data_IF_221214459390
#
_entry.id   IF_221214459390
#
_cell.length_a   1.000
_cell.length_b   1.000
_cell.length_c   1.000
_cell.angle_alpha   90.00
_cell.angle_beta   90.00
_cell.angle_gamma   90.00
#
_symmetry.space_group_name_H-M   'P 1'
#
loop_
_entity.id
_entity.type
_entity.pdbx_description
1 polymer ?
#
# COMPACT_ATOMS: atom_id res chain seq x y z
N UNK A 1 5.87 37.73 -5.00
CA UNK A 1 6.75 36.58 -5.14
C UNK A 1 6.33 35.79 -4.41
N UNK A 2 5.86 34.88 -5.33
CA UNK A 2 5.58 33.11 -4.82
C UNK A 2 6.54 32.42 -4.28
N UNK A 3 6.82 31.79 -3.49
CA UNK A 3 8.07 31.28 -2.44
C UNK A 3 7.55 29.82 -2.91
N UNK A 4 8.54 29.67 -3.14
CA UNK A 4 8.77 28.20 -4.43
C UNK A 4 8.90 27.20 -2.79
N UNK A 5 8.01 26.19 -3.04
CA UNK A 5 7.50 25.40 -1.48
C UNK A 5 8.88 24.18 -1.68
N UNK A 6 9.80 24.51 -1.23
CA UNK A 6 11.03 23.31 -1.19
C UNK A 6 10.59 22.30 -0.20
N UNK A 7 10.41 20.79 -0.99
CA UNK A 7 10.06 19.82 0.01
C UNK A 7 10.87 18.76 -0.53
N UNK A 8 11.41 17.81 0.25
CA UNK A 8 11.61 17.43 1.42
C UNK A 8 12.38 18.82 1.74
N UNK A 9 12.42 19.41 3.16
CA UNK A 9 13.26 20.21 3.79
C UNK A 9 14.10 19.51 5.17
N UNK A 10 15.00 19.59 5.10
CA UNK A 10 15.47 19.23 6.72
C UNK A 10 14.85 19.90 7.47
N UNK A 11 14.18 19.50 8.90
CA UNK A 11 13.98 20.14 9.67
C UNK A 11 14.96 20.22 10.73
N UNK A 12 15.87 19.29 10.65
CA UNK A 12 16.99 19.95 11.85
C UNK A 12 18.09 20.07 11.49
N UNK A 13 18.10 21.69 11.39
CA UNK A 13 19.16 22.17 10.47
C UNK A 13 20.58 21.81 11.48
N UNK A 14 20.65 21.43 12.16
CA UNK A 14 22.26 20.84 13.18
C UNK A 14 22.65 19.06 12.76
N UNK A 15 21.61 18.88 12.29
CA UNK A 15 21.96 17.21 12.17
C UNK A 15 21.83 17.11 10.24
N UNK A 16 23.22 16.72 10.04
CA UNK A 16 22.98 16.59 8.00
C UNK A 16 22.63 14.97 8.01
N UNK A 17 21.68 15.24 6.94
CA UNK A 17 20.96 14.07 6.52
C UNK A 17 21.77 12.37 6.40
N UNK A 18 23.42 12.81 5.90
CA UNK A 18 24.48 11.82 5.91
C UNK A 18 24.63 11.53 7.08
N UNK A 19 24.35 11.98 8.24
CA UNK A 19 24.96 11.47 9.89
C UNK A 19 23.87 11.16 10.46
N UNK A 20 22.32 10.52 10.13
CA UNK A 20 21.59 9.84 9.99
C UNK A 20 22.28 8.54 10.95
N UNK A 21 21.92 8.63 12.22
CA UNK A 21 22.84 7.41 12.43
C UNK A 21 22.25 5.86 12.43
N UNK A 22 23.27 4.67 12.42
CA UNK A 22 22.48 3.67 11.92
C UNK A 22 21.43 3.03 13.29
N UNK A 23 21.81 2.75 13.93
CA UNK A 23 21.00 2.73 15.78
C UNK A 23 20.02 3.46 15.90
N UNK A 24 19.41 4.64 15.19
CA UNK A 24 18.15 5.57 15.11
C UNK A 24 17.65 5.69 14.10
N UNK A 25 17.98 4.87 13.01
CA UNK A 25 17.65 5.40 11.78
C UNK A 25 16.08 5.42 11.23
N UNK A 26 15.29 4.16 11.65
CA UNK A 26 14.49 4.28 11.54
C UNK A 26 13.37 4.91 12.53
N UNK A 27 13.41 5.57 13.87
CA UNK A 27 12.66 6.29 14.02
C UNK A 27 12.93 7.66 14.05
N UNK A 28 14.37 8.30 14.03
CA UNK A 28 14.73 9.37 13.02
C UNK A 28 14.08 9.62 11.81
N UNK A 29 14.12 8.37 10.48
CA UNK A 29 13.36 8.87 9.37
C UNK A 29 11.81 9.06 9.32
N UNK A 30 11.15 7.95 10.54
CA UNK A 30 9.81 8.49 11.01
C UNK A 30 9.48 9.55 11.46
N UNK A 31 10.37 10.36 12.04
CA UNK A 31 9.92 11.57 12.87
C UNK A 31 10.20 12.68 11.60
N UNK A 32 11.92 12.88 11.10
CA UNK A 32 11.59 13.61 9.97
C UNK A 32 10.48 13.34 8.64
N UNK A 33 10.21 12.59 8.10
CA UNK A 33 8.82 12.54 7.27
C UNK A 33 7.72 13.07 8.00
N UNK A 34 7.53 12.58 9.13
CA UNK A 34 5.91 13.70 9.86
C UNK A 34 6.77 14.88 10.34
N UNK A 35 7.38 15.56 10.38
CA UNK A 35 7.95 16.75 10.55
C UNK A 35 7.68 17.53 9.15
N UNK A 36 8.04 16.53 8.05
CA UNK A 36 7.94 17.46 6.58
C UNK A 36 6.75 17.42 6.25
N UNK A 37 5.62 16.63 6.44
CA UNK A 37 4.27 16.34 6.42
C UNK A 37 3.39 17.37 7.01
N UNK A 38 3.79 17.87 8.69
CA UNK A 38 3.04 18.94 9.24
C UNK A 38 3.41 20.23 8.86
N UNK A 39 4.80 20.29 8.03
CA UNK A 39 4.52 21.77 7.24
C UNK A 39 4.07 21.88 6.07
N UNK A 40 3.41 20.78 5.65
CA UNK A 40 2.50 20.37 4.58
C UNK A 40 1.38 20.68 5.23
N UNK A 41 0.87 21.13 6.43
CA UNK A 41 -0.44 21.51 6.97
C UNK A 41 -1.52 20.26 6.74
N UNK A 42 -0.58 18.74 7.22
CA UNK A 42 -1.30 17.60 7.94
C UNK A 42 -0.90 17.69 9.74
N UNK A 43 -2.14 16.96 9.55
CA UNK A 43 -1.81 16.40 10.95
C UNK A 43 -1.41 14.55 10.81
N UNK A 44 -0.64 14.59 11.68
CA UNK A 44 0.53 13.16 11.97
C UNK A 44 -0.17 12.24 13.02
N UNK A 45 -0.33 11.60 12.89
CA UNK A 45 -0.48 10.54 14.04
C UNK A 45 0.50 9.61 13.83
N UNK A 46 1.19 8.70 15.06
CA UNK A 46 1.80 6.96 15.52
C UNK A 46 0.74 6.52 15.59
N UNK A 47 0.51 5.47 14.64
CA UNK A 47 -0.17 3.88 15.79
C UNK A 47 0.19 3.72 16.61
N UNK A 48 -0.86 3.51 17.86
CA UNK A 48 -0.70 2.99 19.05
C UNK A 48 0.40 1.41 19.06
N UNK A 49 0.32 0.55 17.73
CA UNK A 49 0.45 -0.94 17.73
C UNK A 49 0.92 -0.95 16.73
N UNK A 50 1.91 -1.86 16.16
CA UNK A 50 2.47 -2.27 15.07
C UNK A 50 1.77 -3.03 14.06
N UNK A 51 1.04 -2.27 13.57
CA UNK A 51 0.20 -2.92 12.31
C UNK A 51 0.82 -2.91 10.85
N UNK A 52 2.30 -2.70 10.64
CA UNK A 52 2.48 -2.17 9.07
C UNK A 52 2.50 -0.57 8.44
N UNK A 53 1.48 0.07 9.65
CA UNK A 53 2.04 1.38 9.08
C UNK A 53 2.73 2.05 10.35
N UNK A 54 3.06 3.07 9.72
CA UNK A 54 4.42 3.89 9.91
C UNK A 54 3.82 5.13 11.03
N UNK A 55 2.68 6.42 10.00
CA UNK A 55 2.19 7.00 10.15
C UNK A 55 0.54 6.74 9.85
N UNK A 56 -0.05 7.85 10.28
CA UNK A 56 -1.45 8.11 9.78
C UNK A 56 -1.68 9.85 9.75
N UNK A 57 -1.91 9.90 8.42
CA UNK A 57 -2.08 11.44 8.08
C UNK A 57 -3.30 11.79 7.57
N UNK A 58 -3.37 12.81 8.27
CA UNK A 58 -4.93 13.80 7.89
C UNK A 58 -5.09 14.64 7.42
N UNK A 59 -6.27 15.15 6.31
CA UNK A 59 -5.78 16.83 5.92
C UNK A 59 -7.69 17.06 5.63
N UNK A 60 -7.67 18.36 6.15
CA UNK A 60 -8.96 19.19 5.74
C UNK A 60 -8.97 19.78 4.18
N UNK A 61 -9.57 18.78 3.18
CA UNK A 61 -9.66 19.60 1.95
C UNK A 61 -10.85 20.10 1.23
N UNK A 62 -11.09 20.58 -0.16
CA UNK A 62 -12.03 21.10 -0.61
C UNK A 62 -12.27 19.66 -1.53
N UNK A 63 -13.66 18.94 -1.65
CA UNK A 63 -14.02 18.10 -2.22
C UNK A 63 -13.51 18.06 -3.89
N UNK A 64 -13.76 19.36 -4.21
CA UNK A 64 -13.56 19.74 -5.73
C UNK A 64 -11.87 19.57 -6.32
N UNK A 65 -11.29 19.26 -4.91
CA UNK A 65 -9.49 19.64 -5.81
C UNK A 65 -8.96 20.47 -5.40
N UNK A 66 -9.76 21.81 -5.15
CA UNK A 66 -8.70 23.06 -5.20
C UNK A 66 -8.02 23.45 -3.77
N UNK A 67 -7.82 22.94 -2.68
CA UNK A 67 -6.98 22.86 -1.73
C UNK A 67 -5.22 22.81 -2.31
N UNK A 68 -4.73 23.82 -2.30
CA UNK A 68 -3.48 23.69 -2.59
C UNK A 68 -2.09 22.66 -1.08
N UNK A 69 -1.48 21.96 -2.15
CA UNK A 69 -0.14 20.90 -0.94
C UNK A 69 0.08 21.52 0.58
N UNK A 70 0.30 22.88 0.43
CA UNK A 70 0.61 23.56 1.66
C UNK A 70 -0.05 23.90 2.20
N UNK A 71 -1.34 24.24 1.70
CA UNK A 71 -3.03 24.87 2.32
C UNK A 71 -3.25 23.86 3.53
N UNK A 72 -3.51 24.96 4.78
CA UNK A 72 -4.34 24.27 5.69
C UNK A 72 -5.66 25.24 5.90
N UNK A 73 -6.70 24.20 5.91
CA UNK A 73 -8.02 24.66 5.65
C UNK A 73 -8.39 24.78 7.31
N UNK A 74 -9.12 26.02 7.42
CA UNK A 74 -9.49 26.18 8.48
C UNK A 74 -10.95 26.47 8.65
N UNK A 75 -11.69 26.51 7.94
CA UNK A 75 -13.24 27.24 7.67
C UNK A 75 -13.63 25.77 7.20
N UNK A 76 -15.14 25.80 7.27
CA UNK A 76 -15.69 24.33 6.62
C UNK A 76 -16.07 24.99 5.67
N UNK A 77 -15.92 25.34 4.77
CA UNK A 77 -16.30 25.68 3.13
C UNK A 77 -14.82 26.21 2.66
N UNK A 78 -14.76 25.53 1.39
CA UNK A 78 -13.92 26.10 0.32
C UNK A 78 -13.90 27.29 -0.19
N UNK A 79 -12.61 27.63 -0.15
CA UNK A 79 -12.75 29.54 -0.39
C UNK A 79 -12.81 29.83 -1.76
N UNK A 80 -12.94 28.97 -2.40
CA UNK A 80 -13.12 29.09 -3.89
C UNK A 80 -14.01 28.82 -4.50
N UNK A 81 -14.83 27.62 -4.21
CA UNK A 81 -16.18 27.15 -4.40
C UNK A 81 -17.70 27.09 -3.57
N UNK A 82 -17.08 27.23 -2.27
CA UNK A 82 -18.05 27.14 -0.91
C UNK A 82 -18.20 25.59 -1.03
N UNK A 83 -17.89 25.02 -1.10
CA UNK A 83 -18.16 23.21 -0.97
C UNK A 83 -17.79 23.22 0.39
N UNK A 84 -19.30 22.55 1.03
CA UNK A 84 -18.01 21.77 2.72
C UNK A 84 -16.88 20.91 2.46
N UNK A 85 -15.74 21.48 3.32
CA UNK A 85 -14.70 20.60 3.51
C UNK A 85 -14.64 19.12 3.85
N UNK A 86 -13.84 18.45 3.45
CA UNK A 86 -13.89 17.15 3.54
C UNK A 86 -12.71 16.56 4.21
N UNK A 87 -12.42 15.86 5.71
CA UNK A 87 -11.38 15.10 5.62
C UNK A 87 -11.33 13.98 5.02
N UNK A 88 -9.61 14.24 4.76
CA UNK A 88 -8.85 13.22 3.79
C UNK A 88 -7.72 12.14 4.69
N UNK A 89 -7.49 10.63 4.61
CA UNK A 89 -6.85 10.36 5.59
C UNK A 89 -5.75 9.31 4.85
N UNK A 90 -5.03 8.90 4.82
CA UNK A 90 -3.68 7.98 4.76
C UNK A 90 -3.10 7.42 5.33
N UNK A 91 -2.63 5.94 5.13
CA UNK A 91 -2.15 5.50 5.87
C UNK A 91 -0.79 5.47 5.39
N UNK A 92 0.30 5.70 5.53
CA UNK A 92 1.67 5.82 5.51
C UNK A 92 2.54 5.02 6.00
N UNK A 93 3.06 4.24 5.24
CA UNK A 93 3.97 3.29 4.92
C UNK A 93 5.64 3.32 4.78
N UNK A 94 6.43 3.71 5.55
CA UNK A 94 7.96 4.60 5.40
C UNK A 94 8.48 3.36 4.99
N UNK A 95 9.58 3.17 3.76
CA UNK A 95 10.44 2.70 3.86
C UNK A 95 11.87 3.41 3.02
N UNK A 96 12.86 2.87 4.19
CA UNK A 96 14.19 3.87 4.08
C UNK A 96 15.08 3.11 4.24
N UNK A 97 16.39 3.51 2.64
CA UNK A 97 17.79 2.93 2.56
C UNK A 97 18.12 3.81 1.99
N UNK A 98 19.64 3.39 2.06
CA UNK A 98 20.52 4.39 1.10
C UNK A 98 20.33 3.77 -0.06
N UNK A 99 21.08 4.97 -0.83
CA UNK A 99 21.21 4.33 -2.14
C UNK A 99 22.65 3.41 -2.50
N UNK A 100 22.68 2.53 -3.43
CA UNK A 100 23.67 1.80 -3.71
C UNK A 100 23.78 2.09 -4.89
N UNK A 101 25.07 2.59 -5.64
CA UNK A 101 25.26 2.49 -6.91
C UNK A 101 23.93 3.43 -7.77
N UNK A 102 23.42 4.44 -7.23
CA UNK A 102 22.08 5.18 -7.73
C UNK A 102 20.83 3.94 -7.90
N UNK A 103 21.02 3.00 -7.18
CA UNK A 103 19.77 2.26 -6.67
C UNK A 103 19.57 2.16 -5.34
N UNK A 104 17.98 2.57 -5.22
CA UNK A 104 17.05 2.15 -4.31
C UNK A 104 16.03 1.10 -4.06
N UNK A 105 16.67 -0.25 -3.53
CA UNK A 105 16.44 -1.18 -3.22
C UNK A 105 15.29 -0.76 -1.83
N UNK A 106 13.95 -2.09 -2.23
CA UNK A 106 13.20 -1.68 -1.00
C UNK A 106 12.29 -3.15 -1.30
N UNK A 107 11.13 -3.57 -0.33
CA UNK A 107 10.50 -5.19 -0.90
C UNK A 107 9.01 -4.40 0.04
N UNK A 108 8.63 -4.42 -1.39
CA UNK A 108 6.94 -4.82 -0.64
C UNK A 108 6.45 -6.46 -1.18
N UNK A 109 6.30 -7.00 -0.01
CA UNK A 109 5.27 -8.33 -0.63
C UNK A 109 3.84 -8.31 -0.43
N UNK A 110 3.47 -9.67 -1.39
CA UNK A 110 2.51 -9.39 -1.43
C UNK A 110 1.50 -9.31 -0.33
N UNK A 111 2.25 -9.81 1.02
CA UNK A 111 1.17 -9.52 2.52
C UNK A 111 1.17 -7.95 2.65
N UNK A 112 1.57 -7.15 2.09
CA UNK A 112 2.29 -5.25 1.90
C UNK A 112 1.39 -4.90 1.46
N UNK A 113 0.71 -5.62 0.55
CA UNK A 113 -0.37 -4.91 -0.33
C UNK A 113 -1.34 -4.99 0.38
N UNK A 114 -2.06 -4.12 1.01
CA UNK A 114 -3.58 -3.78 1.45
C UNK A 114 -4.43 -3.32 -0.01
N UNK A 115 -6.12 -3.69 0.04
CA UNK A 115 -6.58 -3.16 -1.08
C UNK A 115 -7.29 -1.96 -1.04
N UNK A 116 -6.92 -1.20 0.31
CA UNK A 116 -7.36 -0.29 0.44
C UNK A 116 -6.52 0.85 -0.04
N UNK A 117 -7.22 1.88 -1.00
CA UNK A 117 -6.29 2.38 -1.35
C UNK A 117 -5.92 4.19 -0.68
N UNK A 118 -5.77 3.96 0.59
CA UNK A 118 -5.58 5.28 1.06
C UNK A 118 -3.90 4.93 1.51
N UNK A 119 -3.75 3.02 1.66
CA UNK A 119 -2.66 3.19 1.86
C UNK A 119 -1.51 3.65 1.13
N UNK A 120 -0.57 4.40 1.44
CA UNK A 120 0.74 5.09 0.80
C UNK A 120 1.73 4.46 0.99
N UNK A 121 2.58 4.21 0.08
CA UNK A 121 4.10 3.97 0.64
C UNK A 121 4.88 5.27 0.25
N UNK A 122 5.88 5.33 1.24
CA UNK A 122 6.59 6.66 1.46
C UNK A 122 7.79 6.12 1.05
N UNK A 123 8.56 6.35 0.17
CA UNK A 123 10.04 5.73 0.17
C UNK A 123 11.00 7.37 -0.05
N UNK A 124 11.55 6.71 0.99
CA UNK A 124 13.01 7.69 1.46
C UNK A 124 14.02 7.26 1.24
N UNK A 125 14.89 8.11 0.86
CA UNK A 125 16.63 7.51 0.27
C UNK A 125 16.94 9.01 1.51
N UNK A 126 18.03 8.35 2.72
CA UNK A 126 18.48 9.61 3.38
C UNK A 126 19.71 9.88 2.67
N UNK A 127 20.14 9.31 1.66
CA UNK A 127 21.49 10.12 0.82
C UNK A 127 20.93 10.19 -1.10
N UNK A 128 20.13 10.93 -1.36
CA UNK A 128 19.75 10.92 -2.47
C UNK A 128 21.44 12.29 -3.34
N UNK A 129 21.25 13.14 -2.45
CA UNK A 129 22.90 13.52 -2.39
C UNK A 129 22.97 13.87 -1.62
N UNK A 130 24.39 14.75 -1.05
CA UNK A 130 25.06 15.33 0.18
C UNK A 130 23.89 15.78 0.65
N UNK A 131 23.50 16.79 -0.32
CA UNK A 131 22.30 17.99 -0.31
C UNK A 131 21.23 18.16 -0.20
N UNK A 132 20.60 16.85 -0.89
CA UNK A 132 19.23 16.86 -1.61
C UNK A 132 18.72 15.36 -0.78
N UNK A 133 17.38 15.66 -0.35
CA UNK A 133 16.31 14.24 -0.06
C UNK A 133 15.48 14.58 -1.19
N UNK A 134 14.60 13.01 -1.36
CA UNK A 134 13.58 12.72 -2.33
C UNK A 134 13.20 11.95 -1.53
N UNK A 135 11.54 12.36 -1.50
CA UNK A 135 10.24 11.33 -1.10
C UNK A 135 9.71 11.05 -2.33
N UNK A 136 9.58 9.70 -2.54
CA UNK A 136 8.95 8.74 -3.83
C UNK A 136 7.91 8.56 -3.00
N UNK A 137 6.14 8.87 -3.25
CA UNK A 137 5.09 8.76 -2.13
C UNK A 137 3.97 8.44 -3.25
N UNK A 138 3.35 7.33 -3.29
CA UNK A 138 2.85 6.36 -3.98
C UNK A 138 1.12 5.65 -3.54
N UNK A 139 0.21 5.64 -3.60
CA UNK A 139 -0.29 4.68 -3.36
C UNK A 139 -0.42 3.65 -3.62
N UNK A 140 -0.99 2.59 -3.08
CA UNK A 140 -1.07 1.35 -3.65
C UNK A 140 -2.11 1.12 -4.86
N UNK A 141 -2.86 1.88 -5.20
CA UNK A 141 -3.75 1.85 -6.22
C UNK A 141 -2.84 2.53 -7.14
N UNK A 142 -2.28 3.40 -7.22
CA UNK A 142 -1.00 3.86 -7.90
C UNK A 142 0.11 2.86 -8.40
N UNK A 143 0.60 2.21 -7.39
CA UNK A 143 1.42 1.80 -7.36
C UNK A 143 1.35 0.13 -8.52
N UNK A 144 -0.09 -0.28 -8.13
CA UNK A 144 -0.30 -1.00 -8.80
C UNK A 144 -1.13 -1.12 -10.33
N UNK A 145 -0.97 0.18 -10.62
CA UNK A 145 -1.77 0.75 -11.68
C UNK A 145 -0.71 0.75 -12.74
N UNK A 146 0.23 1.57 -12.20
CA UNK A 146 1.71 1.66 -12.61
C UNK A 146 2.18 0.62 -13.14
N UNK A 147 2.48 -0.79 -12.78
CA UNK A 147 2.69 -1.78 -13.14
C UNK A 147 1.96 -2.50 -14.44
N UNK A 148 0.53 -2.39 -14.19
CA UNK A 148 -0.63 -2.87 -15.26
C UNK A 148 -0.35 -2.04 -16.27
N UNK A 149 -0.34 -0.30 -16.66
CA UNK A 149 -0.09 0.11 -16.97
C UNK A 149 1.07 0.14 -18.64
N UNK A 150 2.32 -0.54 -17.63
CA UNK A 150 3.16 -0.73 -17.93
C UNK A 150 3.45 -2.15 -18.51
N UNK A 151 2.54 -3.10 -18.60
CA UNK A 151 2.26 -4.72 -18.65
C UNK A 151 3.92 -5.60 -18.26
N UNK A 152 4.18 -4.86 -16.86
CA UNK A 152 4.91 -5.34 -15.80
C UNK A 152 3.99 -6.11 -14.81
N UNK A 153 4.48 -7.03 -13.83
CA UNK A 153 4.35 -7.43 -12.82
C UNK A 153 5.05 -7.40 -11.71
N UNK A 154 5.24 -6.51 -10.24
CA UNK A 154 5.98 -6.59 -9.12
C UNK A 154 5.54 -7.61 -8.49
N UNK A 155 4.90 -8.70 -8.69
CA UNK A 155 4.69 -9.88 -8.07
C UNK A 155 5.47 -11.02 -8.72
N UNK A 156 5.91 -11.09 -10.54
CA UNK A 156 6.63 -11.77 -10.74
C UNK A 156 7.63 -12.74 -9.79
N UNK A 157 7.51 -13.95 -9.82
CA UNK A 157 8.61 -14.55 -9.42
C UNK A 157 10.12 -14.03 -9.27
N UNK A 158 10.68 -13.33 -8.32
CA UNK A 158 11.89 -13.48 -8.40
C UNK A 158 12.63 -14.96 -8.76
N UNK A 159 13.33 -15.12 -9.45
CA UNK A 159 14.26 -16.33 -9.97
C UNK A 159 14.80 -16.42 -8.22
N UNK A 160 15.11 -17.47 -7.76
CA UNK A 160 15.21 -17.62 -5.97
C UNK A 160 17.16 -16.63 -6.27
N UNK A 161 16.73 -15.57 -5.85
CA UNK A 161 18.41 -14.45 -6.09
C UNK A 161 18.96 -14.60 -4.43
N UNK A 162 19.62 -15.76 -4.53
CA UNK A 162 20.48 -16.02 -4.08
C UNK A 162 21.57 -14.53 -3.37
N UNK A 163 21.35 -14.15 -1.73
CA UNK A 163 21.71 -13.06 -1.26
C UNK A 163 20.43 -12.11 -1.14
N UNK A 164 21.23 -10.88 -0.21
CA UNK A 164 20.38 -9.58 0.59
C UNK A 164 19.52 -8.44 -0.66
N UNK A 165 19.29 -9.33 -2.19
CA UNK A 165 18.75 -8.13 -3.07
C UNK A 165 17.84 -8.47 -3.18
N UNK A 166 17.33 -6.62 -2.72
CA UNK A 166 16.01 -5.90 -2.39
C UNK A 166 14.61 -6.69 -4.12
N UNK A 167 13.70 -7.03 -3.77
CA UNK A 167 12.63 -7.70 -4.97
C UNK A 167 12.08 -6.27 -5.83
N UNK A 168 12.39 -4.85 -5.20
CA UNK A 168 11.92 -3.80 -6.09
C UNK A 168 12.92 -2.54 -6.11
N UNK A 169 13.41 -2.23 -7.14
CA UNK A 169 14.45 -1.29 -7.04
C UNK A 169 13.98 -0.07 -8.22
N UNK A 170 14.15 1.18 -7.43
CA UNK A 170 14.35 2.29 -8.01
C UNK A 170 15.44 2.80 -8.77
N UNK A 171 16.07 3.62 -9.46
CA UNK A 171 17.49 4.25 -10.35
C UNK A 171 17.00 5.49 -10.19
N UNK A 172 18.27 6.14 -9.74
CA UNK A 172 18.19 7.75 -9.56
C UNK A 172 19.13 8.10 -11.06
N UNK A 173 19.28 9.26 -11.80
CA UNK A 173 19.90 9.60 -12.36
C UNK A 173 20.41 10.47 -12.08
N UNK A 174 21.83 11.00 -11.64
CA UNK A 174 22.20 12.21 -11.01
C UNK A 174 22.47 13.04 -12.33
N UNK A 175 22.89 12.49 -13.38
CA UNK A 175 23.15 13.55 -14.94
C UNK A 175 21.55 14.36 -14.97
N UNK A 176 20.68 13.52 -14.59
CA UNK A 176 19.16 14.18 -15.06
C UNK A 176 18.18 14.44 -14.04
N UNK A 177 18.74 14.23 -13.18
CA UNK A 177 17.95 14.50 -11.72
C UNK A 177 16.84 13.68 -11.39
N UNK A 178 16.71 12.46 -11.69
CA UNK A 178 15.28 11.39 -12.56
C UNK A 178 15.69 10.15 -11.72
N UNK A 179 14.43 9.80 -11.33
CA UNK A 179 14.03 8.86 -10.90
C UNK A 179 13.10 8.01 -11.56
N UNK A 180 13.44 6.55 -11.73
CA UNK A 180 12.82 5.44 -13.18
C UNK A 180 12.73 4.04 -11.87
N UNK A 181 11.42 3.52 -13.00
CA UNK A 181 11.72 2.01 -12.70
C UNK A 181 11.96 1.44 -13.95
N UNK A 182 12.93 0.69 -14.05
CA UNK A 182 13.43 -0.22 -15.10
C UNK A 182 13.55 1.49 -16.16
N UNK A 183 12.86 1.51 -17.25
CA UNK A 183 12.89 2.56 -18.39
C UNK A 183 11.84 3.30 -18.24
N UNK A 184 10.87 3.56 -16.94
CA UNK A 184 9.63 4.19 -17.07
C UNK A 184 10.04 5.14 -15.85
N UNK A 185 9.58 6.20 -16.19
CA UNK A 185 9.70 7.47 -15.54
C UNK A 185 9.21 7.52 -14.50
N UNK A 186 9.40 8.02 -13.23
CA UNK A 186 8.70 7.98 -11.81
C UNK A 186 8.51 9.34 -11.14
N UNK A 187 8.77 10.18 -12.21
CA UNK A 187 8.91 11.78 -11.51
C UNK A 187 7.08 11.71 -10.89
N UNK A 188 6.32 11.72 -11.37
CA UNK A 188 5.05 11.83 -11.19
C UNK A 188 4.61 11.54 -9.65
N UNK A 189 5.53 10.44 -8.84
CA UNK A 189 5.52 10.48 -7.79
C UNK A 189 6.26 11.40 -6.58
N UNK A 190 7.53 12.05 -7.23
CA UNK A 190 8.49 12.28 -6.77
C UNK A 190 7.75 13.76 -5.75
N UNK A 191 8.19 14.12 -4.64
CA UNK A 191 8.01 14.89 -3.56
C UNK A 191 6.40 16.02 -3.92
N UNK A 192 6.55 17.33 -4.15
CA UNK A 192 4.93 17.52 -4.07
C UNK A 192 3.67 16.90 -5.18
N UNK A 193 4.71 16.59 -6.76
CA UNK A 193 3.76 15.81 -7.35
C UNK A 193 3.60 14.32 -6.50
N UNK A 194 4.01 13.86 -5.79
CA UNK A 194 3.62 12.61 -4.93
C UNK A 194 2.56 13.11 -4.62
N UNK A 195 2.84 14.46 -3.36
CA UNK A 195 1.92 14.95 -2.48
C UNK A 195 0.59 15.39 -3.04
N UNK A 196 0.71 15.60 -3.94
CA UNK A 196 -0.56 16.08 -4.68
C UNK A 196 -1.69 14.95 -5.29
N UNK A 197 -0.99 14.29 -5.56
CA UNK A 197 -1.95 13.01 -5.72
C UNK A 197 -2.56 11.88 -4.84
N UNK A 198 -1.55 11.93 -3.58
CA UNK A 198 -2.31 11.41 -2.29
C UNK A 198 -3.27 12.47 -1.82
N UNK A 199 -3.20 13.58 -2.32
CA UNK A 199 -4.88 14.76 -1.45
C UNK A 199 -5.67 14.14 -2.60
N UNK A 200 -6.01 14.13 -3.26
CA UNK A 200 -7.15 13.73 -4.29
C UNK A 200 -8.05 13.44 -3.34
N UNK A 201 -9.30 14.01 -3.44
CA UNK A 201 -10.48 14.02 -2.02
C UNK A 201 -10.75 12.58 -2.77
N UNK A 202 -11.15 12.25 -4.14
CA UNK A 202 -11.84 11.47 -4.26
C UNK A 202 -11.56 10.31 -4.19
N UNK A 203 -10.65 9.68 -3.92
CA UNK A 203 -9.88 8.54 -3.29
C UNK A 203 -10.70 8.19 -1.51
N UNK A 204 -11.20 9.28 -1.08
CA UNK A 204 -12.15 9.30 0.15
C UNK A 204 -13.46 9.51 0.03
N UNK A 205 -14.11 10.26 -1.23
CA UNK A 205 -15.26 10.02 -1.42
C UNK A 205 -16.16 9.03 -2.24
N UNK A 206 -15.17 8.49 -3.29
CA UNK A 206 -15.53 7.19 -3.73
C UNK A 206 -15.14 5.74 -3.15
N UNK A 207 -14.46 5.76 -1.68
CA UNK A 207 -13.61 4.56 -1.48
C UNK A 207 -13.81 3.33 -1.40
N UNK A 208 -15.57 2.81 -1.60
CA UNK A 208 -15.76 1.94 -1.98
C UNK A 208 -15.73 1.18 -3.36
N UNK A 209 -16.09 2.36 -4.11
CA UNK A 209 -15.54 2.20 -6.02
C UNK A 209 -13.92 2.16 -6.02
N UNK A 210 -13.25 2.77 -5.33
CA UNK A 210 -11.88 3.04 -5.57
C UNK A 210 -10.97 1.71 -4.38
N UNK A 211 -12.04 0.89 -3.77
CA UNK A 211 -11.51 -0.31 -3.12
C UNK A 211 -11.35 -1.54 -4.12
N UNK A 212 -12.62 -1.33 -4.72
CA UNK A 212 -13.18 -2.75 -5.60
C UNK A 212 -12.15 -2.60 -6.30
N UNK A 213 -11.60 -1.47 -7.33
CA UNK A 213 -10.76 -1.26 -8.92
C UNK A 213 -9.37 -1.75 -8.10
N UNK A 214 -8.84 -1.08 -6.59
CA UNK A 214 -7.69 -1.53 -6.09
C UNK A 214 -7.65 -3.20 -6.13
N UNK A 215 -8.57 -3.58 -5.34
CA UNK A 215 -9.19 -5.41 -5.43
C UNK A 215 -8.46 -5.71 -6.78
N UNK A 216 -9.41 -5.41 -7.67
CA UNK A 216 -9.75 -5.84 -8.91
C UNK A 216 -7.53 -6.08 -9.91
N UNK A 217 -7.59 -4.73 -9.75
CA UNK A 217 -6.12 -4.50 -9.99
C UNK A 217 -5.25 -5.61 -9.27
N UNK A 218 -4.94 -5.86 -7.94
CA UNK A 218 -3.94 -6.59 -6.87
C UNK A 218 -4.21 -8.36 -7.68
N UNK A 219 -5.83 -8.50 -7.93
CA UNK A 219 -5.88 -10.06 -8.37
C UNK A 219 -5.61 -9.88 -9.77
N UNK A 220 -5.69 -8.85 -10.31
CA UNK A 220 -4.66 -8.87 -11.80
C UNK A 220 -3.75 -9.26 -12.32
N UNK A 221 -2.85 -8.67 -10.99
CA UNK A 221 -1.38 -8.90 -11.27
C UNK A 221 -0.84 -10.48 -10.21
N UNK A 222 -1.15 -10.26 -8.58
CA UNK A 222 -1.03 -11.52 -7.72
C UNK A 222 -1.51 -12.75 -8.74
N UNK A 223 -2.36 -12.98 -9.41
CA UNK A 223 -3.42 -14.34 -9.35
C UNK A 223 -2.41 -15.05 -11.08
N UNK A 224 -1.53 -14.41 -10.98
CA UNK A 224 -0.89 -14.50 -12.55
C UNK A 224 1.02 -14.78 -11.93
N UNK A 225 1.43 -16.12 -12.71
CA UNK A 225 2.31 -16.53 -12.82
C UNK A 225 3.30 -15.97 -13.96
N UNK A 226 4.17 -15.19 -13.49
CA UNK A 226 4.81 -14.94 -14.01
C UNK A 226 6.49 -15.13 -14.68
N UNK A 227 6.84 -16.18 -15.91
CA UNK A 227 7.98 -16.84 -15.92
C UNK A 227 9.55 -15.90 -15.64
N UNK A 228 9.36 -14.49 -15.90
CA UNK A 228 10.76 -13.88 -15.45
C UNK A 228 12.00 -14.15 -16.34
N UNK A 229 13.41 -14.42 -16.37
CA UNK A 229 14.42 -14.61 -17.35
C UNK A 229 14.63 -15.91 -16.62
N UNK A 230 13.71 -16.66 -15.83
CA UNK A 230 14.42 -18.23 -15.73
C UNK A 230 13.55 -18.98 -16.17
N UNK A 231 12.05 -19.06 -16.28
CA UNK A 231 10.77 -19.76 -17.17
C UNK A 231 11.05 -19.86 -18.49
N UNK A 232 10.53 -20.98 -19.16
CA UNK A 232 10.47 -20.91 -20.28
C UNK A 232 8.69 -20.42 -20.89
N UNK A 233 8.40 -19.71 -22.01
CA UNK A 233 6.47 -19.36 -21.64
C UNK A 233 5.81 -20.81 -21.83
N UNK A 234 6.42 -21.50 -21.80
CA UNK A 234 5.48 -22.88 -22.02
C UNK A 234 5.46 -23.36 -20.78
N UNK A 235 6.29 -22.87 -19.87
CA UNK A 235 5.95 -23.04 -18.44
C UNK A 235 5.19 -22.15 -17.71
N UNK A 236 5.32 -21.31 -18.44
CA UNK A 236 4.48 -19.90 -17.79
C UNK A 236 3.03 -20.33 -18.69
N UNK A 237 2.58 -20.93 -19.48
CA UNK A 237 1.05 -21.14 -19.91
C UNK A 237 0.97 -22.78 -18.86
N UNK A 238 1.40 -23.08 -18.96
CA UNK A 238 1.30 -24.43 -17.94
C UNK A 238 0.45 -24.10 -16.55
N UNK A 239 1.53 -23.23 -15.85
CA UNK A 239 1.16 -23.22 -14.31
C UNK A 239 0.05 -21.97 -14.61
N UNK A 240 0.18 -20.91 -15.12
CA UNK A 240 -1.22 -20.51 -15.49
C UNK A 240 -2.75 -21.19 -15.39
N UNK A 241 -2.35 -22.12 -16.54
CA UNK A 241 -3.75 -22.56 -16.60
C UNK A 241 -3.84 -23.58 -15.66
N UNK A 242 -3.14 -24.39 -14.77
CA UNK A 242 -3.12 -25.09 -13.44
C UNK A 242 -4.01 -23.76 -12.22
N UNK A 243 -3.35 -22.58 -12.42
CA UNK A 243 -3.78 -21.44 -11.15
C UNK A 243 -5.24 -21.25 -11.78
N UNK A 244 -5.40 -21.10 -12.89
CA UNK A 244 -6.79 -20.84 -13.28
C UNK A 244 -7.88 -21.73 -13.07
N UNK A 245 -7.43 -22.99 -13.69
CA UNK A 245 -8.14 -24.17 -12.90
C UNK A 245 -8.40 -24.04 -11.21
N UNK A 246 -7.51 -24.08 -10.65
CA UNK A 246 -7.62 -24.05 -9.22
C UNK A 246 -8.73 -22.75 -8.61
N UNK A 247 -8.03 -21.28 -9.21
CA UNK A 247 -9.14 -19.98 -8.68
C UNK A 247 -10.81 -20.83 -9.23
N UNK A 248 -10.71 -21.20 -10.56
CA UNK A 248 -12.63 -21.31 -10.60
C UNK A 248 -12.84 -21.87 -9.67
N UNK A 249 -12.27 -23.20 -8.79
CA UNK A 249 -12.80 -23.81 -7.35
C UNK A 249 -13.41 -22.96 -6.51
N UNK A 250 -12.73 -21.60 -6.84
CA UNK A 250 -13.20 -20.57 -5.62
C UNK A 250 -13.88 -19.36 -5.76
N UNK A 251 -14.89 -19.35 -7.44
CA UNK A 251 -14.97 -18.49 -7.40
C UNK A 251 -16.57 -18.48 -7.54
N UNK A 252 -16.83 -19.53 -6.88
CA UNK A 252 -18.76 -19.41 -5.69
C UNK A 252 -18.04 -19.44 -4.21
N UNK A 253 -18.54 -18.22 -3.80
CA UNK A 253 -18.47 -18.29 -2.28
C UNK A 253 -19.20 -20.03 -1.36
N UNK A 254 -20.33 -19.78 -1.66
CA UNK A 254 -21.35 -20.96 -1.55
C UNK A 254 -20.00 -22.19 -1.28
N UNK A 255 -19.28 -22.46 -2.33
CA UNK A 255 -18.19 -23.42 -2.55
C UNK A 255 -17.38 -23.00 -1.75
N UNK A 256 -16.49 -21.69 -1.30
CA UNK A 256 -15.57 -21.53 -0.26
C UNK A 256 -16.10 -21.88 0.99
N UNK A 257 -17.17 -21.71 1.23
CA UNK A 257 -17.73 -21.56 2.90
C UNK A 257 -18.15 -23.42 2.85
N UNK A 258 -18.40 -23.90 1.81
CA UNK A 258 -18.47 -25.13 2.26
C UNK A 258 -17.37 -26.15 2.47
N UNK A 259 -15.79 -25.28 1.39
CA UNK A 259 -14.72 -26.30 1.78
C UNK A 259 -14.10 -25.66 3.18
N UNK A 260 -14.64 -24.80 3.68
CA UNK A 260 -13.79 -24.36 5.18
C UNK A 260 -14.55 -25.06 6.14
N UNK A 261 -15.95 -25.92 5.89
CA UNK A 261 -16.90 -26.50 6.90
C UNK A 261 -16.31 -27.66 6.82
N UNK A 262 -15.99 -28.22 5.68
CA UNK A 262 -15.93 -29.86 5.49
C UNK A 262 -14.26 -29.59 6.07
N UNK A 263 -13.40 -29.10 5.72
CA UNK A 263 -12.01 -28.89 6.56
C UNK A 263 -11.92 -28.55 8.02
N UNK A 264 -12.88 -28.14 8.38
CA UNK A 264 -12.92 -27.84 9.68
C UNK A 264 -13.67 -29.59 10.49
N UNK A 265 -14.51 -29.73 9.59
CA UNK A 265 -14.94 -31.19 10.05
C UNK A 265 -13.92 -32.32 9.87
N UNK A 266 -13.49 -32.07 9.10
CA UNK A 266 -11.87 -33.37 8.92
C UNK A 266 -11.02 -33.31 9.87
N UNK A 267 -10.71 -31.79 9.83
CA UNK A 267 -9.51 -30.95 11.59
C UNK A 267 -10.43 -31.73 12.81
N UNK A 268 -11.78 -31.84 12.85
CA UNK A 268 -12.07 -32.02 14.26
C UNK A 268 -12.17 -33.17 14.49
N UNK A 269 -12.48 -34.28 13.14
CA UNK A 269 -12.70 -35.54 13.33
C UNK A 269 -10.81 -36.16 13.17
N UNK A 270 -9.53 -35.79 12.84
CA UNK A 270 -8.54 -36.42 12.63
C UNK A 270 -7.65 -35.54 13.48
N UNK A 271 -7.82 -35.07 14.90
CA UNK A 271 -7.27 -34.05 16.08
C UNK A 271 -7.84 -34.44 17.25
N UNK A 272 -6.68 -34.52 18.35
CA UNK A 272 -7.93 -34.32 19.86
C UNK A 272 -7.96 -33.10 20.01
N UNK A 273 -8.68 -32.82 20.92
CA UNK A 273 -9.74 -31.49 21.30
C UNK A 273 -9.21 -30.00 21.51
N UNK A 274 -7.87 -30.28 21.97
CA UNK A 274 -6.46 -29.57 22.39
C UNK A 274 -6.33 -29.49 21.37
N UNK A 275 -5.45 -29.87 20.77
CA UNK A 275 -5.05 -29.53 18.92
C UNK A 275 -6.20 -28.92 18.59
N UNK A 276 -7.30 -29.64 18.54
CA UNK A 276 -8.81 -28.30 17.63
C UNK A 276 -8.54 -27.16 18.30
N UNK A 277 -8.79 -27.45 19.68
CA UNK A 277 -9.01 -26.02 20.09
C UNK A 277 -7.79 -25.14 20.27
N UNK A 278 -6.74 -25.35 19.33
CA UNK A 278 -5.14 -24.26 19.57
C UNK A 278 -5.59 -24.44 17.78
N UNK A 279 -5.80 -24.98 17.10
CA UNK A 279 -6.05 -24.59 15.85
C UNK A 279 -7.03 -23.53 15.33
N UNK A 280 -8.07 -23.45 15.68
CA UNK A 280 -9.43 -22.87 15.63
C UNK A 280 -9.08 -21.12 15.66
N UNK A 281 -8.15 -21.02 16.50
CA UNK A 281 -7.58 -19.38 17.38
C UNK A 281 -6.84 -18.91 15.60
N UNK A 282 -6.18 -20.04 15.07
CA UNK A 282 -5.57 -19.42 13.35
C UNK A 282 -6.74 -19.29 12.53
N UNK A 283 -7.82 -19.75 12.39
CA UNK A 283 -9.13 -20.27 11.57
C UNK A 283 -9.74 -18.87 11.75
N UNK A 284 -9.85 -18.41 13.18
CA UNK A 284 -10.68 -17.24 13.44
C UNK A 284 -10.14 -15.67 12.53
N UNK A 285 -8.71 -15.25 12.70
CA UNK A 285 -8.12 -14.70 11.92
C UNK A 285 -8.68 -14.74 10.35
N UNK A 286 -9.05 -15.43 9.95
CA UNK A 286 -9.39 -15.65 8.34
C UNK A 286 -10.97 -14.89 8.08
N UNK A 287 -11.69 -15.28 9.25
CA UNK A 287 -12.88 -14.36 9.20
C UNK A 287 -13.30 -13.07 9.10
N UNK A 288 -11.99 -12.10 9.88
CA UNK A 288 -11.85 -10.76 9.73
C UNK A 288 -10.56 -10.40 8.86
N UNK A 289 -10.25 -10.63 7.56
CA UNK A 289 -10.71 -10.74 6.56
C UNK A 289 -12.17 -10.62 5.76
N UNK A 290 -12.74 -9.40 6.72
CA UNK A 290 -14.08 -8.40 5.99
C UNK A 290 -13.56 -8.20 4.54
N UNK A 291 -14.26 -8.82 3.49
CA UNK A 291 -14.11 -8.56 2.47
C UNK A 291 -15.28 -7.13 2.52
N UNK A 292 -14.73 -6.12 2.78
CA UNK A 292 -15.07 -4.94 2.88
C UNK A 292 -15.52 -5.25 0.96
N UNK A 293 -16.86 -4.50 0.94
CA UNK A 293 -17.17 -4.66 -0.80
C UNK A 293 -18.37 -5.76 -0.63
N UNK A 294 -18.69 -7.07 0.14
CA UNK A 294 -19.91 -7.62 -0.08
C UNK A 294 -21.37 -7.13 0.75
N UNK A 295 -22.00 -7.03 0.15
CA UNK A 295 -23.25 -6.13 0.13
C UNK A 295 -23.56 -7.09 1.47
N UNK A 296 -23.61 -5.80 3.33
CA UNK A 296 -24.04 -6.41 3.93
C UNK A 296 -25.47 -6.43 3.58
N UNK A 297 -26.27 -6.04 2.60
CA UNK A 297 -27.45 -5.35 2.54
C UNK A 297 -28.14 -6.50 1.67
N UNK A 298 -27.76 -7.68 1.42
CA UNK A 298 -28.44 -8.92 0.37
C UNK A 298 -29.50 -9.63 1.88
N UNK A 299 -30.72 -9.49 1.77
CA UNK A 299 -31.39 -10.52 3.19
C UNK A 299 -30.83 -11.94 3.41
N UNK A 300 -30.11 -12.68 2.42
CA UNK A 300 -29.45 -13.90 2.61
C UNK A 300 -28.14 -13.85 3.65
N UNK A 301 -27.52 -12.91 3.87
CA UNK A 301 -26.26 -12.36 4.17
C UNK A 301 -26.83 -12.38 5.95
N UNK A 302 -27.75 -11.75 5.92
CA UNK A 302 -28.20 -11.53 7.54
C UNK A 302 -29.01 -12.75 8.00
N UNK A 303 -29.80 -13.39 7.28
CA UNK A 303 -29.98 -14.82 7.98
C UNK A 303 -28.85 -15.75 8.08
N UNK A 304 -27.81 -15.89 7.02
CA UNK A 304 -26.90 -16.71 7.51
C UNK A 304 -26.02 -16.11 8.62
N UNK A 305 -25.92 -15.06 9.15
CA UNK A 305 -25.11 -14.50 10.18
C UNK A 305 -26.51 -14.59 11.31
N UNK A 306 -27.58 -15.46 11.37
CA UNK A 306 -28.37 -15.18 12.51
C UNK A 306 -28.35 -16.88 12.93
N UNK A 307 -28.89 -17.66 11.52
CA UNK A 307 -28.40 -19.00 11.82
C UNK A 307 -27.21 -19.33 12.51
N UNK A 308 -26.13 -18.25 12.10
CA UNK A 308 -24.77 -18.72 13.04
C UNK A 308 -24.15 -18.43 14.61
N UNK A 309 -25.59 -17.52 14.63
CA UNK A 309 -25.42 -17.05 16.29
C UNK A 309 -26.67 -17.39 17.39
N UNK A 310 -27.45 -18.62 16.38
CA UNK A 310 -28.51 -19.12 17.21
C UNK A 310 -27.98 -20.47 17.40
N UNK A 311 -27.29 -21.10 17.17
CA UNK A 311 -26.87 -22.64 17.34
C UNK A 311 -25.25 -22.55 18.03
N UNK A 312 -25.60 -21.37 19.05
CA UNK A 312 -24.01 -21.67 20.44
C UNK A 312 -25.03 -21.50 21.33
#
# INVERSE_FOLDING_TARGET
>A
MTDEIIFPKNPFEDVNPSEFNKLNKKHVTEDFVEENLKRLGWEVFRPFNDTGIDRIIMKRVCPNGHTKVDEQLHGDACPICNAQVIEIRRFIQVKTRQLKNNIFGFTLKSKDIRVDPRHVYLLYSDNTSNDKQDFLIISVKDYLKFFDDNHMNPFAPTSFRKGNNKLNSLRYNPNTDKWSWGRHDWEMFRNLEGMKRIQDPNIDLNLDNEIIETRALANKLQRVFAKGSTYSKETERKINQVLQQNLSLYSDPKKIVQLRKSVEEYIKQNTDEVTFASMKKYFEFIKTIEVSGADEDSKESKELIKEMSENE
#
